data_IF_819894921743
#
_entry.id   IF_819894921743
#
_cell.length_a   1.000
_cell.length_b   1.000
_cell.length_c   1.000
_cell.angle_alpha   90.00
_cell.angle_beta   90.00
_cell.angle_gamma   90.00
#
_symmetry.space_group_name_H-M   'P 1'
#
loop_
_entity.id
_entity.type
_entity.pdbx_description
1 polymer ?
#
# COMPACT_ATOMS: atom_id res chain seq x y z
N UNK A 1 -50.43 40.97 -61.88
CA UNK A 1 -50.70 39.80 -60.68
C UNK A 1 -49.27 39.12 -60.05
N UNK A 2 -49.55 39.66 -58.73
CA UNK A 2 -48.64 38.48 -57.40
C UNK A 2 -49.10 39.14 -56.81
N UNK A 3 -50.07 38.46 -56.19
CA UNK A 3 -51.03 39.05 -55.01
C UNK A 3 -50.36 37.74 -53.96
N UNK A 4 -49.11 37.72 -53.13
CA UNK A 4 -48.81 36.73 -52.49
C UNK A 4 -49.39 36.80 -50.64
N UNK A 5 -50.48 35.77 -50.45
CA UNK A 5 -50.91 35.89 -49.59
C UNK A 5 -50.70 35.99 -47.89
N UNK A 6 -51.53 36.60 -46.79
CA UNK A 6 -50.23 36.83 -45.51
C UNK A 6 -50.02 34.73 -45.31
N UNK A 7 -50.13 34.31 -45.39
CA UNK A 7 -50.32 32.64 -44.76
C UNK A 7 -48.89 31.96 -44.22
N UNK A 8 -48.31 32.33 -45.81
CA UNK A 8 -46.72 31.96 -45.32
C UNK A 8 -45.76 32.33 -44.95
N UNK A 9 -45.47 33.72 -44.25
CA UNK A 9 -45.25 34.25 -43.12
C UNK A 9 -45.36 33.53 -41.75
N UNK A 10 -46.66 33.37 -41.68
CA UNK A 10 -46.52 33.08 -40.55
C UNK A 10 -45.99 31.11 -40.31
N UNK A 11 -45.80 30.28 -41.37
CA UNK A 11 -45.43 29.02 -41.03
C UNK A 11 -44.02 29.83 -41.12
N UNK A 12 -43.12 30.29 -41.69
CA UNK A 12 -41.93 30.39 -41.99
C UNK A 12 -41.31 30.86 -40.18
N UNK A 13 -41.99 31.65 -39.79
CA UNK A 13 -41.59 32.21 -38.30
C UNK A 13 -41.81 31.05 -37.24
N UNK A 14 -42.64 29.96 -37.49
CA UNK A 14 -42.74 28.82 -36.32
C UNK A 14 -41.73 28.29 -36.96
N UNK A 15 -41.28 27.79 -37.81
CA UNK A 15 -40.31 27.00 -38.53
C UNK A 15 -38.82 27.35 -37.75
N UNK A 16 -38.34 29.40 -37.91
CA UNK A 16 -37.83 29.67 -37.45
C UNK A 16 -37.68 29.44 -35.59
N UNK A 17 -38.48 29.62 -35.43
CA UNK A 17 -38.83 29.85 -33.94
C UNK A 17 -37.92 28.23 -33.24
N UNK A 18 -38.98 27.30 -34.10
CA UNK A 18 -38.73 25.82 -33.52
C UNK A 18 -36.96 25.29 -33.64
N UNK A 19 -36.57 25.50 -34.71
CA UNK A 19 -35.30 25.52 -35.16
C UNK A 19 -34.19 26.58 -34.16
N UNK A 20 -34.54 27.44 -33.85
CA UNK A 20 -33.93 28.37 -33.03
C UNK A 20 -33.82 27.51 -31.52
N UNK A 21 -35.23 27.60 -31.12
CA UNK A 21 -35.07 26.49 -29.80
C UNK A 21 -34.30 25.39 -29.76
N UNK A 22 -34.42 24.45 -30.91
CA UNK A 22 -33.52 23.29 -30.42
C UNK A 22 -31.99 23.80 -30.50
N UNK A 23 -31.52 24.85 -31.33
CA UNK A 23 -30.08 25.05 -31.32
C UNK A 23 -29.82 25.77 -29.48
N UNK A 24 -30.84 26.76 -29.73
CA UNK A 24 -30.35 27.37 -27.76
C UNK A 24 -30.48 26.00 -26.93
N UNK A 25 -31.56 24.92 -26.75
CA UNK A 25 -31.37 23.88 -26.06
C UNK A 25 -29.59 22.63 -26.00
N UNK A 26 -29.72 22.89 -27.84
CA UNK A 26 -28.16 22.14 -27.48
C UNK A 26 -27.47 22.47 -27.16
N UNK A 27 -27.11 24.19 -26.95
CA UNK A 27 -25.63 25.37 -26.73
C UNK A 27 -26.17 25.24 -24.99
N UNK A 28 -27.19 24.75 -24.71
CA UNK A 28 -27.47 24.80 -22.90
C UNK A 28 -26.80 23.30 -22.60
N UNK A 29 -27.08 22.01 -22.80
CA UNK A 29 -27.00 21.47 -22.35
C UNK A 29 -25.41 20.85 -23.18
N UNK A 30 -24.33 21.29 -23.60
CA UNK A 30 -23.09 21.50 -24.19
C UNK A 30 -22.71 22.36 -22.71
N UNK A 31 -23.11 23.27 -22.76
CA UNK A 31 -22.44 24.10 -21.60
C UNK A 31 -22.37 23.88 -20.02
N UNK A 32 -23.35 23.29 -19.94
CA UNK A 32 -23.89 22.00 -18.32
C UNK A 32 -23.21 20.71 -18.70
N UNK A 33 -22.99 20.13 -19.60
CA UNK A 33 -21.95 19.15 -19.46
C UNK A 33 -20.53 19.50 -19.68
N UNK A 34 -20.37 20.58 -20.04
CA UNK A 34 -18.81 21.40 -20.07
C UNK A 34 -18.26 21.52 -18.46
N UNK A 35 -19.40 22.15 -18.39
CA UNK A 35 -19.05 22.91 -16.42
C UNK A 35 -19.27 21.82 -15.46
N UNK A 36 -19.95 20.84 -15.68
CA UNK A 36 -19.85 19.67 -14.80
C UNK A 36 -18.77 18.73 -15.57
N UNK A 37 -17.56 18.35 -16.52
CA UNK A 37 -17.03 17.91 -16.71
C UNK A 37 -15.76 18.61 -15.85
N UNK A 38 -15.91 19.98 -15.71
CA UNK A 38 -14.55 20.44 -15.35
C UNK A 38 -14.73 20.39 -13.75
N UNK A 39 -15.73 20.44 -13.63
CA UNK A 39 -15.87 20.50 -11.73
C UNK A 39 -15.23 19.62 -11.33
N UNK A 40 -15.31 17.97 -12.14
CA UNK A 40 -14.53 16.99 -11.76
C UNK A 40 -13.31 16.48 -11.97
N UNK A 41 -12.52 17.15 -12.58
CA UNK A 41 -11.43 17.30 -12.65
C UNK A 41 -10.09 17.88 -11.98
N UNK A 42 -11.21 19.24 -11.36
CA UNK A 42 -10.60 19.91 -10.12
C UNK A 42 -10.09 19.55 -8.58
N UNK A 43 -11.00 18.58 -8.55
CA UNK A 43 -11.25 17.56 -6.91
C UNK A 43 -9.87 16.80 -6.89
N UNK A 44 -9.44 16.44 -8.50
CA UNK A 44 -8.14 15.68 -8.37
C UNK A 44 -6.88 16.22 -8.25
N UNK A 45 -6.93 17.62 -8.44
CA UNK A 45 -5.65 18.52 -7.79
C UNK A 45 -5.85 18.87 -6.47
N UNK A 46 -6.80 18.85 -5.49
CA UNK A 46 -6.81 19.26 -3.92
C UNK A 46 -6.41 18.16 -2.89
N UNK A 47 -5.87 17.19 -3.68
CA UNK A 47 -5.37 15.69 -2.97
C UNK A 47 -3.77 15.91 -3.20
N UNK A 48 -3.18 16.59 -4.00
CA UNK A 48 -1.72 16.12 -3.78
C UNK A 48 -0.95 18.00 -3.09
N UNK A 49 -1.10 17.22 -1.54
CA UNK A 49 -0.58 17.96 -0.50
C UNK A 49 0.50 17.80 -0.54
N UNK A 50 1.78 18.74 -0.41
CA UNK A 50 3.28 18.69 -0.12
C UNK A 50 3.06 18.12 1.19
N UNK A 51 3.30 17.04 1.40
CA UNK A 51 3.98 16.30 2.65
C UNK A 51 5.64 16.52 2.55
N UNK A 52 5.86 17.32 2.93
CA UNK A 52 7.54 17.83 3.51
C UNK A 52 7.30 18.96 4.26
N UNK A 53 7.12 18.31 5.50
CA UNK A 53 7.78 19.33 6.92
C UNK A 53 7.11 18.28 7.75
N UNK A 54 8.29 17.13 8.62
CA UNK A 54 7.75 16.38 10.02
C UNK A 54 8.76 15.25 9.73
N UNK A 55 9.78 15.30 9.96
CA UNK A 55 11.14 14.47 10.36
C UNK A 55 11.61 15.48 11.36
N UNK A 56 11.36 15.92 12.42
CA UNK A 56 11.46 16.42 13.36
C UNK A 56 12.13 15.23 14.19
N UNK A 57 13.33 14.99 14.41
CA UNK A 57 14.20 14.63 15.63
C UNK A 57 13.60 13.12 16.27
N UNK A 58 13.29 12.22 15.79
CA UNK A 58 13.09 11.02 16.97
C UNK A 58 14.30 10.81 17.49
N UNK A 59 14.99 11.24 18.48
CA UNK A 59 16.34 10.90 19.41
C UNK A 59 16.03 9.32 19.17
N UNK A 60 16.84 8.37 18.24
CA UNK A 60 16.55 6.75 18.60
C UNK A 60 17.74 6.84 19.65
N UNK A 61 17.91 7.37 21.26
CA UNK A 61 18.15 6.91 21.78
C UNK A 61 18.52 5.34 22.12
N UNK A 62 20.06 5.24 21.76
CA UNK A 62 20.41 3.52 21.48
C UNK A 62 20.57 3.34 23.11
N UNK A 63 19.98 2.21 23.72
CA UNK A 63 20.14 1.56 24.77
C UNK A 63 20.93 0.84 25.35
N UNK A 64 21.55 -0.07 24.40
CA UNK A 64 22.08 -0.91 24.25
C UNK A 64 22.69 -1.56 22.85
N UNK A 65 23.81 -2.31 22.83
CA UNK A 65 24.54 -3.00 21.43
C UNK A 65 24.65 -4.83 21.84
N UNK A 66 24.12 -5.23 21.14
CA UNK A 66 24.10 -6.57 21.44
C UNK A 66 24.26 -7.82 19.48
N UNK A 67 24.52 -8.57 19.85
CA UNK A 67 25.02 -9.65 19.21
C UNK A 67 24.03 -10.91 18.86
N UNK A 68 23.40 -10.97 17.10
CA UNK A 68 22.70 -11.66 16.61
C UNK A 68 22.98 -13.22 17.31
N UNK A 69 23.83 -13.49 17.34
CA UNK A 69 24.34 -14.78 17.44
C UNK A 69 24.30 -14.85 19.27
N UNK A 70 24.91 -13.74 19.72
CA UNK A 70 25.03 -14.04 21.42
C UNK A 70 24.30 -12.64 22.27
N UNK A 71 23.24 -12.86 22.36
CA UNK A 71 21.51 -12.13 22.99
C UNK A 71 22.43 -11.49 24.17
N UNK A 72 22.89 -12.68 24.83
CA UNK A 72 23.51 -12.40 26.59
C UNK A 72 24.50 -11.45 26.46
N UNK A 73 25.10 -11.15 25.64
CA UNK A 73 26.28 -10.25 25.16
C UNK A 73 25.32 -8.56 25.03
N UNK A 74 25.70 -7.63 25.69
CA UNK A 74 25.58 -6.27 25.91
C UNK A 74 26.42 -5.30 26.00
N UNK A 75 26.99 -4.54 25.10
CA UNK A 75 27.72 -3.58 25.41
C UNK A 75 27.17 -1.95 25.33
N UNK A 76 27.61 -0.94 25.92
CA UNK A 76 27.33 0.51 25.81
C UNK A 76 27.73 1.01 24.64
N UNK A 77 28.81 0.37 23.83
CA UNK A 77 29.46 1.05 23.06
C UNK A 77 29.70 0.08 21.39
N UNK A 78 29.59 0.98 20.50
CA UNK A 78 29.48 -0.04 18.91
C UNK A 78 30.96 -1.01 19.27
N UNK A 79 31.31 -1.82 18.34
CA UNK A 79 32.64 -2.85 17.84
C UNK A 79 31.68 -4.24 17.61
N UNK A 80 32.76 -5.16 18.14
CA UNK A 80 32.82 -6.74 17.66
C UNK A 80 32.53 -7.48 19.09
N UNK A 81 31.52 -8.52 19.04
CA UNK A 81 31.06 -9.43 19.76
C UNK A 81 32.84 -9.87 19.96
N UNK A 82 32.83 -9.91 21.33
CA UNK A 82 33.85 -10.52 22.14
C UNK A 82 34.01 -12.45 22.01
N UNK A 83 32.68 -12.90 21.27
CA UNK A 83 32.63 -14.20 21.22
C UNK A 83 32.31 -15.00 20.18
N UNK A 84 32.38 -13.96 19.31
CA UNK A 84 31.92 -14.50 17.52
C UNK A 84 32.74 -13.47 16.73
N UNK A 85 32.99 -12.72 17.23
CA UNK A 85 34.16 -11.10 16.44
C UNK A 85 32.88 -10.60 15.13
N UNK A 86 31.60 -10.58 15.38
CA UNK A 86 30.90 -9.98 14.31
C UNK A 86 30.42 -8.45 14.89
N UNK A 87 30.05 -7.72 14.26
CA UNK A 87 29.40 -6.43 14.46
C UNK A 87 28.53 -6.69 15.70
N UNK A 88 28.58 -5.94 16.22
CA UNK A 88 27.26 -5.65 17.67
C UNK A 88 26.12 -5.04 17.00
N UNK A 89 25.13 -5.18 17.13
CA UNK A 89 23.74 -4.10 16.45
C UNK A 89 22.58 -3.68 17.27
N UNK A 90 22.82 -2.47 17.65
CA UNK A 90 21.98 -1.11 18.50
C UNK A 90 20.64 -1.75 18.64
N UNK A 91 20.75 -1.30 19.76
CA UNK A 91 19.37 -1.47 20.14
C UNK A 91 18.59 0.07 20.78
N UNK A 92 17.81 0.05 20.58
CA UNK A 92 17.23 1.39 21.05
C UNK A 92 16.01 1.47 22.09
N UNK A 93 16.03 3.03 23.32
CA UNK A 93 14.72 2.57 24.04
C UNK A 93 13.34 2.69 23.49
N UNK A 94 12.76 1.64 23.82
CA UNK A 94 11.00 1.92 23.19
C UNK A 94 10.70 0.54 21.98
N UNK A 95 11.74 -0.13 21.31
CA UNK A 95 11.61 -1.25 20.42
C UNK A 95 10.91 -2.48 21.56
N UNK A 96 10.81 -2.48 23.13
CA UNK A 96 10.05 -3.73 23.44
C UNK A 96 8.86 -3.59 23.92
N UNK A 97 8.29 -2.34 23.88
CA UNK A 97 6.72 -2.00 24.64
C UNK A 97 5.61 -2.14 23.59
N UNK A 98 6.10 -1.43 22.65
CA UNK A 98 5.41 -1.17 21.67
C UNK A 98 5.68 -2.34 20.21
N UNK A 99 4.43 -3.18 20.20
CA UNK A 99 4.29 -4.09 19.63
C UNK A 99 4.23 -2.45 17.56
N UNK A 100 5.46 -2.89 16.88
CA UNK A 100 5.71 -2.36 16.10
C UNK A 100 5.35 -3.70 15.12
N UNK A 101 4.25 -3.66 15.02
CA UNK A 101 3.55 -4.45 13.59
C UNK A 101 4.32 -3.84 12.55
N UNK A 102 4.77 -4.20 11.20
CA UNK A 102 5.03 -3.64 10.44
C UNK A 102 4.14 -2.92 9.93
N UNK A 103 3.98 -1.79 9.01
CA UNK A 103 3.37 -0.91 8.36
C UNK A 103 2.65 -1.52 7.72
N UNK A 104 1.58 -2.27 8.07
CA UNK A 104 0.35 -2.84 7.46
C UNK A 104 -0.69 -1.75 7.26
N UNK A 105 -0.54 -0.59 7.74
CA UNK A 105 -1.27 0.39 7.68
C UNK A 105 -1.49 1.17 6.86
N UNK A 106 -0.47 0.68 5.62
CA UNK A 106 0.14 1.18 4.47
C UNK A 106 -0.06 0.48 3.46
N UNK A 107 -0.19 -1.28 3.75
CA UNK A 107 -0.66 -2.06 2.90
C UNK A 107 -1.91 -2.52 2.59
N UNK A 108 -2.75 -2.29 4.11
CA UNK A 108 -4.44 -1.89 4.45
C UNK A 108 -5.68 -1.27 3.56
N UNK A 109 -4.33 0.47 3.92
CA UNK A 109 -5.30 1.41 2.94
C UNK A 109 -5.27 1.11 1.46
N UNK A 110 -4.00 0.33 0.66
CA UNK A 110 -3.94 0.66 -0.69
C UNK A 110 -4.36 -0.72 -1.20
N UNK A 111 -4.81 -1.71 0.10
CA UNK A 111 -5.80 -3.25 -0.49
C UNK A 111 -7.27 -2.67 -0.18
N UNK A 112 -7.98 -1.29 0.72
CA UNK A 112 -8.87 -1.26 0.41
C UNK A 112 -9.74 -0.43 -0.52
N UNK A 113 -8.91 -0.07 -1.04
CA UNK A 113 -9.32 0.86 -2.66
C UNK A 113 -9.48 -0.34 -3.67
N UNK A 114 -9.51 -1.77 -3.34
CA UNK A 114 -9.44 -2.78 -4.84
C UNK A 114 -9.09 -2.66 -5.61
N UNK A 115 -7.52 -2.05 -5.85
CA UNK A 115 -6.81 -0.85 -6.66
C UNK A 115 -5.27 -1.55 -7.05
N UNK A 116 -4.88 -2.18 -5.77
CA UNK A 116 -3.48 -2.62 -5.41
C UNK A 116 -3.68 -3.65 -5.88
N UNK A 117 -2.72 -4.39 -7.43
CA UNK A 117 -2.50 -5.77 -7.61
C UNK A 117 -1.15 -5.84 -6.70
N UNK A 118 -1.24 -7.68 -6.16
CA UNK A 118 -0.22 -7.52 -5.35
C UNK A 118 1.85 -7.56 -6.07
N UNK A 119 2.46 -6.89 -5.77
CA UNK A 119 3.82 -6.95 -6.47
C UNK A 119 4.36 -8.40 -6.14
N UNK A 120 4.61 -9.06 -7.56
CA UNK A 120 5.01 -10.03 -7.68
C UNK A 120 6.84 -10.21 -7.23
N UNK A 121 7.40 -10.98 -6.61
CA UNK A 121 8.67 -10.77 -6.55
C UNK A 121 9.03 -12.21 -7.47
N UNK A 122 10.46 -11.44 -8.54
CA UNK A 122 10.68 -12.41 -9.48
C UNK A 122 12.28 -12.43 -9.19
N UNK A 123 13.09 -13.95 -9.05
CA UNK A 123 14.34 -14.02 -8.78
C UNK A 123 15.09 -15.00 -9.61
N UNK A 124 16.39 -15.30 -9.90
CA UNK A 124 16.69 -15.75 -10.85
C UNK A 124 17.50 -17.41 -10.15
N UNK A 125 16.75 -18.33 -10.82
CA UNK A 125 16.60 -19.71 -10.11
C UNK A 125 17.92 -20.55 -10.09
N UNK A 126 18.31 -20.14 -10.90
CA UNK A 126 19.82 -20.17 -10.69
C UNK A 126 20.83 -20.15 -9.33
N UNK A 127 21.09 -20.67 -8.34
CA UNK A 127 21.48 -21.06 -6.73
C UNK A 127 23.15 -19.96 -7.12
N UNK A 128 23.59 -20.22 -8.29
CA UNK A 128 24.91 -19.93 -8.34
C UNK A 128 25.05 -18.34 -8.34
N UNK A 129 23.58 -17.74 -9.04
CA UNK A 129 23.89 -16.03 -9.10
C UNK A 129 23.66 -15.15 -7.80
N UNK A 130 23.18 -15.86 -6.60
CA UNK A 130 23.13 -14.83 -5.31
C UNK A 130 22.18 -13.81 -5.34
N UNK A 131 21.50 -14.10 -6.88
CA UNK A 131 20.36 -12.26 -6.98
C UNK A 131 19.17 -12.17 -5.55
N UNK A 132 19.55 -11.02 -5.53
CA UNK A 132 18.58 -10.48 -4.98
C UNK A 132 16.55 -10.66 -4.89
N UNK A 133 16.75 -10.57 -6.77
CA UNK A 133 15.74 -10.45 -7.42
C UNK A 133 14.96 -8.46 -7.48
N UNK A 134 13.85 -8.91 -8.09
CA UNK A 134 13.52 -7.60 -8.65
C UNK A 134 11.61 -7.75 -8.47
N UNK A 135 11.08 -6.58 -8.44
CA UNK A 135 9.49 -6.40 -8.67
C UNK A 135 8.93 -6.77 -10.03
N UNK A 136 10.55 -6.19 -11.15
CA UNK A 136 10.07 -6.14 -12.47
C UNK A 136 9.56 -7.38 -12.94
N UNK A 137 8.40 -7.37 -13.80
CA UNK A 137 8.37 -9.19 -14.35
C UNK A 137 9.27 -9.24 -15.54
N UNK A 138 10.05 -8.20 -16.32
CA UNK A 138 10.96 -8.12 -17.25
C UNK A 138 11.84 -8.12 -16.51
N UNK A 139 12.89 -7.88 -15.69
CA UNK A 139 14.04 -7.84 -15.47
C UNK A 139 14.46 -9.00 -15.50
N UNK A 140 15.89 -8.76 -16.22
CA UNK A 140 16.60 -9.98 -16.08
C UNK A 140 17.71 -9.75 -15.00
N UNK A 141 18.57 -10.92 -14.76
CA UNK A 141 19.49 -11.37 -14.04
C UNK A 141 20.58 -10.36 -14.23
N UNK A 142 21.18 -9.49 -13.07
CA UNK A 142 22.51 -9.05 -13.76
C UNK A 142 23.65 -10.23 -13.81
N UNK A 143 23.77 -11.03 -13.32
CA UNK A 143 24.82 -12.19 -13.55
C UNK A 143 24.62 -13.13 -14.47
N UNK A 144 23.85 -13.60 -14.84
CA UNK A 144 23.39 -14.94 -15.86
C UNK A 144 22.89 -14.13 -17.07
N UNK A 145 22.01 -13.32 -17.32
CA UNK A 145 21.12 -12.40 -18.16
C UNK A 145 20.22 -12.92 -18.59
N UNK A 146 19.71 -13.59 -17.88
CA UNK A 146 18.09 -14.55 -18.04
C UNK A 146 16.72 -14.08 -17.24
N UNK A 147 16.10 -14.21 -17.73
CA UNK A 147 15.02 -13.77 -17.70
C UNK A 147 14.55 -14.27 -16.00
N UNK A 148 14.20 -13.26 -15.65
CA UNK A 148 13.89 -13.73 -14.10
C UNK A 148 12.66 -14.65 -14.21
N UNK A 149 12.45 -15.27 -12.82
CA UNK A 149 10.93 -16.36 -12.55
C UNK A 149 10.29 -16.05 -11.53
N UNK A 150 8.71 -16.04 -11.78
CA UNK A 150 8.49 -15.54 -10.00
C UNK A 150 8.53 -16.42 -9.32
N UNK A 151 8.54 -15.75 -8.34
CA UNK A 151 8.43 -16.68 -7.07
C UNK A 151 6.99 -16.88 -6.70
N UNK A 152 6.32 -17.47 -6.68
CA UNK A 152 4.80 -18.15 -6.86
C UNK A 152 4.52 -17.74 -4.75
N UNK A 153 4.62 -17.00 -3.98
CA UNK A 153 3.63 -17.03 -3.07
C UNK A 153 2.15 -16.86 -3.82
N UNK A 154 1.33 -17.47 -4.16
CA UNK A 154 0.11 -17.67 -4.22
C UNK A 154 -0.80 -17.41 -3.41
N UNK A 155 -0.78 -16.28 -2.42
CA UNK A 155 -1.64 -15.14 -1.48
C UNK A 155 -2.53 -14.92 -2.54
N UNK A 156 -3.31 -15.77 -2.69
CA UNK A 156 -4.64 -15.48 -3.66
C UNK A 156 -5.22 -15.46 -2.09
N UNK A 157 -5.31 -13.72 -1.61
CA UNK A 157 -5.97 -13.27 -0.31
C UNK A 157 -7.84 -13.43 -1.07
N UNK A 158 -8.19 -14.51 -0.98
CA UNK A 158 -10.05 -14.66 -0.72
C UNK A 158 -10.63 -13.69 0.04
N UNK A 159 -11.12 -12.41 -0.23
CA UNK A 159 -11.61 -11.30 0.85
C UNK A 159 -13.21 -12.31 0.54
N UNK A 160 -12.83 -13.42 1.22
CA UNK A 160 -14.22 -14.17 1.87
C UNK A 160 -13.57 -14.20 3.01
N UNK A 161 -14.90 -13.65 3.91
CA UNK A 161 -14.15 -14.13 5.42
C UNK A 161 -13.90 -14.73 5.99
N UNK A 162 -12.46 -14.69 6.37
CA UNK A 162 -11.43 -15.36 7.12
C UNK A 162 -12.16 -15.39 8.67
N UNK A 163 -13.10 -16.28 8.54
CA UNK A 163 -13.85 -16.36 9.63
C UNK A 163 -12.59 -17.84 10.33
N UNK A 164 -11.25 -17.11 11.48
CA UNK A 164 -10.44 -18.02 11.80
C UNK A 164 -11.12 -19.34 12.70
N UNK A 165 -11.96 -20.03 11.66
CA UNK A 165 -11.99 -21.14 12.86
C UNK A 165 -10.72 -21.96 13.48
N UNK A 166 -10.59 -21.95 14.72
CA UNK A 166 -9.78 -22.33 15.29
C UNK A 166 -10.08 -24.03 15.28
N UNK A 167 -8.96 -24.92 14.57
CA UNK A 167 -9.22 -26.63 14.57
C UNK A 167 -9.51 -26.90 15.80
N UNK A 168 -10.26 -28.07 16.12
CA UNK A 168 -10.74 -28.75 16.57
C UNK A 168 -9.46 -28.79 17.90
N UNK A 169 -8.10 -29.24 17.33
CA UNK A 169 -6.96 -28.90 18.73
C UNK A 169 -6.83 -28.25 19.15
N UNK A 170 -6.81 -26.78 18.13
CA UNK A 170 -6.72 -25.39 18.84
C UNK A 170 -7.60 -25.02 20.08
N UNK A 171 -9.15 -25.65 19.65
CA UNK A 171 -10.30 -25.46 20.59
C UNK A 171 -9.73 -25.92 21.90
N UNK A 172 -9.76 -27.52 21.81
CA UNK A 172 -8.81 -27.66 23.42
C UNK A 172 -7.61 -27.32 24.00
N UNK A 173 -6.94 -27.16 23.06
CA UNK A 173 -5.92 -26.09 23.89
C UNK A 173 -6.51 -24.78 24.61
N UNK A 174 -6.99 -24.18 23.59
CA UNK A 174 -7.85 -22.89 24.43
C UNK A 174 -7.94 -23.02 25.55
N UNK A 175 -8.68 -24.32 25.59
CA UNK A 175 -9.97 -24.83 26.89
C UNK A 175 -8.61 -24.93 28.24
N UNK A 176 -7.47 -25.01 27.96
CA UNK A 176 -6.46 -25.54 28.86
C UNK A 176 -6.16 -24.39 29.80
N UNK A 177 -6.84 -24.50 31.06
CA UNK A 177 -5.95 -23.59 32.04
C UNK A 177 -4.67 -24.04 32.16
N UNK A 178 -3.98 -22.55 31.95
CA UNK A 178 -2.20 -22.95 32.03
C UNK A 178 -2.29 -22.06 33.64
N UNK A 179 -1.25 -23.30 34.25
CA UNK A 179 -1.20 -22.06 35.64
C UNK A 179 0.64 -21.26 35.33
N UNK A 180 0.10 -19.93 35.28
CA UNK A 180 1.80 -19.02 34.83
C UNK A 180 3.21 -19.93 35.57
N UNK A 181 3.78 -20.08 34.88
CA UNK A 181 4.70 -20.39 34.93
C UNK A 181 6.01 -19.25 35.72
N UNK A 182 6.18 -19.42 37.09
CA UNK A 182 7.08 -18.70 38.00
C UNK A 182 8.14 -18.54 37.46
N UNK A 183 8.73 -17.38 36.68
CA UNK A 183 10.28 -17.46 36.14
C UNK A 183 11.07 -17.62 37.85
N UNK A 184 12.25 -18.43 38.04
CA UNK A 184 13.02 -18.19 39.02
C UNK A 184 14.50 -18.33 38.23
N UNK A 185 14.61 -16.62 38.98
CA UNK A 185 16.00 -15.98 38.69
C UNK A 185 17.18 -17.10 39.81
N UNK A 186 18.02 -17.59 38.57
CA UNK A 186 19.13 -18.51 39.61
C UNK A 186 20.28 -17.45 39.46
N UNK A 187 20.62 -16.85 40.77
CA UNK A 187 21.78 -16.10 41.10
C UNK A 187 22.92 -17.32 40.96
N UNK A 188 24.33 -17.03 39.99
CA UNK A 188 25.45 -18.04 40.30
C UNK A 188 26.36 -17.56 41.01
N UNK A 189 26.94 -18.44 42.13
CA UNK A 189 27.64 -18.00 43.03
C UNK A 189 29.04 -17.98 43.21
#
# INVERSE_FOLDING_TARGET
MTDAGPDNRAADVRSVLIRWCIVLGAVAVLAAWSTWRMQRVASKLSDMSPRVAANTTASEEIEYWTCSMHPDVRQSEPGDCPQCGMDLIAKYVGSDELGVKPPESRLSQAVAAGKAKPKRWYMCTMPECGDQGSDDPNSRCPVCGMKREPMMMDMSVDTGEAEIALGERARRLAELATEPVARRHLTKR
#
